data_IF_160236244237
#
_entry.id   IF_160236244237
#
_cell.length_a   1.000
_cell.length_b   1.000
_cell.length_c   1.000
_cell.angle_alpha   90.00
_cell.angle_beta   90.00
_cell.angle_gamma   90.00
#
_symmetry.space_group_name_H-M   'P 1'
#
loop_
_entity.id
_entity.type
_entity.pdbx_description
1 polymer ?
#
# COMPACT_ATOMS: atom_id res chain seq x y z
N UNK A 1 -13.99 70.62 29.61
CA UNK A 1 -14.44 71.14 31.61
C UNK A 1 -13.02 71.16 31.84
N UNK A 2 -11.77 72.03 31.95
CA UNK A 2 -11.76 73.40 33.30
C UNK A 2 -11.41 72.10 34.46
N UNK A 3 -10.94 72.30 35.51
CA UNK A 3 -9.77 73.68 35.41
C UNK A 3 -8.93 73.17 36.20
N UNK A 4 -7.58 73.51 36.41
CA UNK A 4 -6.62 74.87 36.62
C UNK A 4 -6.82 74.77 38.27
N UNK A 5 -5.45 74.68 38.71
CA UNK A 5 -5.04 76.28 39.87
C UNK A 5 -4.49 75.93 40.84
N UNK A 6 -2.87 76.25 40.91
CA UNK A 6 -2.05 76.84 41.53
C UNK A 6 -1.93 76.61 43.21
N UNK A 7 -0.53 76.50 43.45
CA UNK A 7 0.56 77.51 43.90
C UNK A 7 0.45 77.82 45.35
N UNK A 8 2.22 78.45 45.56
CA UNK A 8 2.28 78.78 46.94
C UNK A 8 3.41 78.16 48.03
N UNK A 9 4.07 78.46 47.80
CA UNK A 9 5.25 79.48 48.20
C UNK A 9 5.77 79.85 49.32
N UNK A 10 6.74 79.94 49.91
CA UNK A 10 7.59 80.06 50.86
C UNK A 10 8.77 80.30 51.32
N UNK A 11 9.88 80.10 51.06
CA UNK A 11 10.81 81.15 51.70
C UNK A 11 11.10 80.71 53.12
N UNK A 12 12.15 80.41 54.11
CA UNK A 12 12.98 81.32 54.86
C UNK A 12 14.39 80.68 54.54
N UNK A 13 15.54 81.32 55.01
CA UNK A 13 16.55 81.25 55.21
C UNK A 13 17.39 80.65 56.33
N UNK A 14 18.79 80.28 56.10
CA UNK A 14 19.93 80.60 57.47
C UNK A 14 20.23 79.91 58.23
N UNK A 15 21.61 79.43 58.14
CA UNK A 15 22.43 78.62 59.44
C UNK A 15 23.19 77.98 58.86
N UNK A 16 24.15 79.03 58.76
CA UNK A 16 25.68 78.78 58.52
C UNK A 16 26.39 77.93 59.79
N UNK A 17 27.11 76.99 59.43
CA UNK A 17 28.16 76.57 60.20
C UNK A 17 29.17 75.41 59.78
N UNK A 18 30.39 76.29 59.95
CA UNK A 18 31.77 76.00 59.00
C UNK A 18 32.15 74.50 60.08
N UNK A 19 32.58 73.61 58.97
CA UNK A 19 33.59 72.28 59.63
C UNK A 19 34.13 71.84 58.31
N UNK A 20 35.51 71.75 58.12
CA UNK A 20 37.09 71.47 57.29
C UNK A 20 36.39 70.30 56.68
N UNK A 21 36.58 70.41 55.19
CA UNK A 21 36.60 68.89 54.21
C UNK A 21 38.16 68.04 55.19
N UNK A 22 37.76 66.71 55.57
CA UNK A 22 38.16 65.27 55.26
C UNK A 22 38.16 65.27 53.92
N UNK A 23 39.41 65.25 53.62
CA UNK A 23 39.82 64.78 52.34
C UNK A 23 39.77 62.86 52.37
N UNK A 24 38.53 62.20 51.97
CA UNK A 24 38.36 61.20 51.71
C UNK A 24 38.94 60.80 49.62
N UNK A 25 40.14 59.70 50.10
CA UNK A 25 40.60 59.19 48.53
C UNK A 25 39.89 59.07 47.71
N UNK A 26 39.71 58.90 46.47
CA UNK A 26 38.83 58.50 45.69
C UNK A 26 38.78 57.05 45.70
N UNK A 27 37.51 56.05 45.52
CA UNK A 27 37.88 54.82 45.64
C UNK A 27 38.80 54.19 44.55
N UNK A 28 39.79 53.43 44.43
CA UNK A 28 40.89 52.70 43.39
C UNK A 28 39.60 51.94 42.66
N UNK A 29 39.36 52.67 41.64
CA UNK A 29 38.55 51.98 40.46
C UNK A 29 39.48 50.68 40.32
N UNK A 30 39.36 49.34 41.03
CA UNK A 30 39.93 47.94 40.16
C UNK A 30 39.52 48.41 38.42
N UNK A 31 40.96 48.83 38.17
CA UNK A 31 40.98 48.44 36.74
C UNK A 31 40.00 46.86 36.04
N UNK A 32 39.03 47.10 35.22
CA UNK A 32 38.27 46.12 34.71
C UNK A 32 38.87 45.40 33.74
N UNK A 33 39.33 43.99 34.30
CA UNK A 33 39.73 43.34 33.50
C UNK A 33 39.53 43.44 31.88
N UNK A 34 40.82 43.54 31.15
CA UNK A 34 39.82 43.41 29.71
C UNK A 34 38.94 42.44 29.41
N UNK A 35 38.35 43.06 28.39
CA UNK A 35 36.99 41.73 27.86
C UNK A 35 37.83 40.84 26.71
N UNK A 36 37.85 39.63 27.92
CA UNK A 36 38.22 38.18 26.57
C UNK A 36 36.74 37.21 26.37
N UNK A 37 37.60 36.67 25.35
CA UNK A 37 36.30 35.73 25.03
C UNK A 37 36.75 34.25 25.51
N UNK A 38 37.44 34.33 26.85
CA UNK A 38 37.89 32.96 27.18
C UNK A 38 36.99 33.05 28.88
N UNK A 39 36.91 31.70 28.89
CA UNK A 39 35.84 31.28 30.25
C UNK A 39 36.57 30.49 30.97
N UNK A 40 36.83 30.38 31.99
CA UNK A 40 37.14 29.49 32.87
C UNK A 40 36.29 28.48 33.17
N UNK A 41 36.35 26.79 33.06
CA UNK A 41 35.78 25.90 33.12
C UNK A 41 36.76 25.01 33.81
N UNK A 42 36.77 25.15 35.47
CA UNK A 42 37.21 23.85 35.99
C UNK A 42 36.36 22.76 35.98
N UNK A 43 37.26 21.85 36.63
CA UNK A 43 36.64 20.04 36.37
C UNK A 43 34.88 20.16 37.23
N UNK A 44 35.39 20.86 38.46
CA UNK A 44 33.87 20.91 39.31
C UNK A 44 32.70 22.11 38.06
N UNK A 45 33.12 23.27 37.43
CA UNK A 45 32.20 23.63 36.84
C UNK A 45 31.75 23.05 35.76
N UNK A 46 32.56 22.11 35.15
CA UNK A 46 32.39 21.11 33.69
C UNK A 46 31.14 19.96 34.03
N UNK A 47 31.65 19.37 35.52
CA UNK A 47 30.27 18.69 36.32
C UNK A 47 29.51 19.08 36.37
N UNK A 48 29.19 20.59 37.16
CA UNK A 48 28.01 20.57 37.55
C UNK A 48 27.46 21.14 36.06
N UNK A 49 27.91 21.84 35.52
CA UNK A 49 26.79 22.09 34.03
C UNK A 49 26.66 21.47 33.00
N UNK A 50 27.13 19.67 32.79
CA UNK A 50 27.51 18.70 32.20
C UNK A 50 28.09 19.44 30.94
N UNK A 51 28.88 20.25 30.86
CA UNK A 51 29.88 19.89 29.65
C UNK A 51 30.61 19.31 29.53
N UNK A 52 29.92 18.80 28.31
CA UNK A 52 30.48 17.33 27.12
C UNK A 52 31.67 18.25 26.17
N UNK A 53 32.74 17.53 25.68
CA UNK A 53 33.11 17.88 24.48
C UNK A 53 33.45 16.62 23.02
N UNK A 54 33.17 17.56 21.68
CA UNK A 54 33.61 16.32 20.55
C UNK A 54 34.51 16.97 20.13
N UNK A 55 35.22 16.14 19.63
CA UNK A 55 36.52 16.05 18.61
C UNK A 55 35.88 16.95 17.60
N UNK A 56 36.69 17.70 16.83
CA UNK A 56 36.93 18.49 15.20
C UNK A 56 37.24 17.51 14.43
N UNK A 57 36.05 16.94 13.67
CA UNK A 57 36.80 15.97 12.64
C UNK A 57 36.95 16.58 11.34
N UNK A 58 37.56 16.21 10.28
CA UNK A 58 37.57 16.24 8.89
C UNK A 58 36.16 15.16 8.25
N UNK A 59 35.35 15.89 7.84
CA UNK A 59 34.64 15.22 6.89
C UNK A 59 34.07 15.48 5.86
N UNK A 60 32.97 15.24 5.12
CA UNK A 60 32.47 15.50 4.16
C UNK A 60 30.80 15.93 4.16
N UNK A 61 30.83 17.28 4.68
CA UNK A 61 29.00 17.64 4.81
C UNK A 61 28.82 18.33 3.39
N UNK A 62 27.82 17.87 2.97
CA UNK A 62 27.15 17.97 1.70
C UNK A 62 25.70 19.08 2.28
N UNK A 63 25.39 19.87 1.52
CA UNK A 63 24.15 20.87 1.50
C UNK A 63 23.19 19.94 1.38
N UNK A 64 22.13 19.79 2.48
CA UNK A 64 21.35 18.84 2.59
C UNK A 64 19.83 19.46 2.58
N UNK A 65 18.89 19.52 1.77
CA UNK A 65 17.90 20.19 1.70
C UNK A 65 17.11 19.10 2.47
N UNK A 66 15.98 19.89 3.44
CA UNK A 66 15.01 18.83 3.91
C UNK A 66 13.57 19.28 4.05
N UNK A 67 13.06 18.40 3.31
CA UNK A 67 11.35 18.42 3.53
C UNK A 67 10.54 17.51 3.98
N UNK A 68 9.79 18.26 5.12
CA UNK A 68 8.82 17.90 5.94
C UNK A 68 7.49 16.96 4.76
N UNK A 69 7.76 15.54 6.05
CA UNK A 69 6.44 14.41 4.59
C UNK A 69 6.40 13.63 5.84
N UNK A 70 5.53 12.79 5.06
CA UNK A 70 4.91 11.09 5.86
C UNK A 70 4.97 9.76 4.90
N UNK A 71 5.23 8.90 5.42
CA UNK A 71 5.05 7.78 4.73
C UNK A 71 3.47 7.73 4.51
N UNK A 72 3.14 7.33 2.97
CA UNK A 72 1.93 6.46 2.62
C UNK A 72 2.06 5.18 1.79
N UNK A 73 0.63 4.40 1.88
CA UNK A 73 0.66 3.22 1.33
C UNK A 73 0.92 3.77 -0.21
N UNK A 74 1.20 2.83 -0.78
CA UNK A 74 1.50 2.84 -2.59
C UNK A 74 -0.19 2.10 -2.36
N UNK A 75 -0.71 2.53 -3.96
CA UNK A 75 -2.14 2.47 -4.67
C UNK A 75 -2.34 1.19 -4.46
N UNK A 76 -1.26 0.14 -5.02
CA UNK A 76 -0.83 -1.42 -4.97
C UNK A 76 -1.51 -1.60 -3.75
N UNK A 77 -1.11 -0.97 -2.71
CA UNK A 77 -0.73 -2.12 -0.81
C UNK A 77 -2.48 -2.49 -0.52
N UNK A 78 -3.22 -1.58 -0.64
CA UNK A 78 -4.09 -1.66 -0.35
C UNK A 78 -5.24 -2.18 -1.10
N UNK A 79 -5.75 -3.19 -0.49
CA UNK A 79 -6.72 -4.35 -1.11
C UNK A 79 -7.80 -4.08 -0.67
N UNK A 80 -9.28 -3.71 -1.42
CA UNK A 80 -10.56 -3.58 -0.61
C UNK A 80 -10.75 -5.04 -1.13
N UNK A 81 -11.53 -5.34 0.02
CA UNK A 81 -12.21 -6.79 -0.16
C UNK A 81 -14.00 -6.45 -0.01
N UNK A 82 -14.47 -7.24 -1.19
CA UNK A 82 -16.07 -6.39 -1.56
C UNK A 82 -16.68 -8.17 -1.55
N UNK A 83 -17.88 -8.14 -1.17
CA UNK A 83 -18.63 -9.43 -0.76
C UNK A 83 -19.22 -9.39 -2.46
N UNK A 84 -19.03 -11.05 -3.39
CA UNK A 84 -19.59 -11.05 -4.68
C UNK A 84 -21.22 -11.21 -4.35
N UNK A 85 -21.93 -11.58 -3.23
CA UNK A 85 -23.35 -11.66 -3.04
C UNK A 85 -23.90 -11.31 -1.95
N UNK A 86 -25.10 -10.94 -2.16
CA UNK A 86 -25.70 -10.84 -1.08
C UNK A 86 -25.93 -11.54 0.20
N UNK A 87 -25.98 -11.36 1.15
CA UNK A 87 -26.48 -12.24 2.66
C UNK A 87 -25.91 -11.78 4.04
N UNK A 88 -25.90 -13.03 4.86
CA UNK A 88 -25.64 -12.67 6.15
C UNK A 88 -24.28 -12.65 6.65
N UNK A 89 -23.12 -11.85 7.25
CA UNK A 89 -21.58 -12.04 7.15
C UNK A 89 -21.39 -12.42 8.20
N UNK A 90 -20.44 -13.43 8.70
CA UNK A 90 -19.98 -14.42 9.57
C UNK A 90 -18.63 -13.88 9.52
N UNK A 91 -18.07 -12.74 10.29
CA UNK A 91 -16.36 -12.03 10.24
C UNK A 91 -16.04 -13.46 11.19
N UNK A 92 -14.55 -13.52 10.32
CA UNK A 92 -13.35 -14.80 11.42
C UNK A 92 -11.88 -13.97 11.24
N UNK A 93 -12.20 -13.33 10.94
CA UNK A 93 -10.63 -11.65 11.00
C UNK A 93 -11.23 -11.24 11.83
N UNK A 94 -9.83 -10.17 12.56
CA UNK A 94 -10.30 -8.93 13.25
C UNK A 94 -9.51 -7.71 12.47
N UNK A 95 -9.54 -6.43 13.47
CA UNK A 95 -8.63 -5.52 12.86
C UNK A 95 -7.16 -5.64 13.39
N UNK A 96 -6.01 -5.01 12.74
CA UNK A 96 -4.97 -5.44 12.82
C UNK A 96 -4.30 -6.73 12.75
N UNK A 97 -4.70 -7.84 12.52
CA UNK A 97 -4.81 -9.26 12.39
C UNK A 97 -3.93 -9.41 10.72
N UNK A 98 -2.70 -10.57 10.91
CA UNK A 98 -2.21 -10.51 9.48
C UNK A 98 -2.91 -11.57 9.35
N UNK A 99 -3.31 -11.91 8.12
CA UNK A 99 -3.78 -12.82 6.46
C UNK A 99 -2.70 -13.03 6.00
N UNK A 100 -2.72 -14.56 5.46
CA UNK A 100 -1.94 -14.70 4.23
C UNK A 100 -3.31 -15.15 3.22
N UNK A 101 -2.38 -15.40 1.93
CA UNK A 101 -2.74 -15.97 0.93
C UNK A 101 -3.45 -17.06 1.24
N UNK A 102 -4.98 -16.90 0.31
CA UNK A 102 -6.21 -18.09 0.54
C UNK A 102 -6.76 -18.12 2.39
N UNK A 103 -5.79 -17.60 2.99
CA UNK A 103 -6.44 -17.05 4.52
C UNK A 103 -7.84 -17.29 4.39
N UNK A 104 -9.08 -17.80 5.10
CA UNK A 104 -10.62 -17.54 5.15
C UNK A 104 -10.75 -16.13 6.09
N UNK A 105 -11.47 -14.95 5.11
CA UNK A 105 -11.64 -13.80 5.68
C UNK A 105 -12.64 -13.85 6.73
N UNK A 106 -14.12 -14.59 5.69
CA UNK A 106 -14.95 -14.09 6.51
C UNK A 106 -16.46 -15.55 5.68
N UNK A 107 -17.45 -15.75 6.02
CA UNK A 107 -18.52 -16.67 5.34
C UNK A 107 -19.79 -15.61 5.39
N UNK A 108 -20.12 -16.30 4.52
CA UNK A 108 -21.85 -15.82 4.30
C UNK A 108 -22.83 -16.81 3.74
N UNK A 109 -23.78 -16.42 4.40
CA UNK A 109 -25.21 -17.27 4.28
C UNK A 109 -26.32 -16.47 3.41
N UNK A 110 -25.74 -17.00 2.18
CA UNK A 110 -26.77 -16.17 0.72
C UNK A 110 -27.80 -16.89 0.33
N UNK A 111 -28.97 -16.01 0.48
CA UNK A 111 -30.07 -16.59 -0.01
C UNK A 111 -29.66 -16.74 -1.91
N UNK A 112 -28.94 -16.03 -2.33
CA UNK A 112 -28.64 -15.99 -3.78
C UNK A 112 -27.81 -17.70 -4.10
N UNK A 113 -27.02 -18.14 -3.15
CA UNK A 113 -26.08 -19.11 -3.29
C UNK A 113 -27.25 -20.32 -2.99
N UNK A 114 -28.16 -20.59 -2.10
CA UNK A 114 -29.36 -21.47 -2.14
C UNK A 114 -29.83 -21.23 -3.27
N UNK A 115 -30.53 -19.95 -4.17
CA UNK A 115 -31.22 -20.37 -5.66
C UNK A 115 -30.28 -20.39 -6.32
N UNK A 116 -29.10 -20.36 -6.66
CA UNK A 116 -27.95 -21.06 -7.57
C UNK A 116 -27.73 -22.64 -7.31
N UNK A 117 -27.68 -22.98 -6.34
CA UNK A 117 -27.18 -24.80 -6.03
C UNK A 117 -29.30 -25.14 -6.23
N UNK A 118 -30.04 -24.22 -6.31
CA UNK A 118 -31.45 -25.16 -6.75
C UNK A 118 -31.23 -25.51 -8.13
N UNK A 119 -31.27 -24.09 -9.10
CA UNK A 119 -31.06 -23.93 -10.26
C UNK A 119 -29.90 -25.32 -10.84
N UNK A 120 -28.81 -25.36 -10.23
CA UNK A 120 -27.79 -26.61 -10.91
C UNK A 120 -28.03 -27.75 -10.42
N UNK A 121 -29.21 -28.14 -9.30
CA UNK A 121 -29.88 -29.16 -8.90
C UNK A 121 -31.10 -29.34 -9.93
N UNK A 122 -31.65 -28.84 -10.58
CA UNK A 122 -32.70 -28.68 -11.74
C UNK A 122 -32.33 -29.30 -12.74
N UNK A 123 -31.36 -28.15 -12.91
CA UNK A 123 -30.49 -28.85 -14.03
C UNK A 123 -29.91 -30.17 -14.55
N UNK A 124 -29.05 -30.10 -13.25
CA UNK A 124 -28.06 -31.42 -12.96
C UNK A 124 -29.19 -32.82 -13.41
N UNK A 125 -30.63 -32.86 -12.96
CA UNK A 125 -31.62 -33.72 -12.77
C UNK A 125 -32.63 -33.84 -14.33
N UNK A 126 -32.88 -32.72 -15.02
CA UNK A 126 -33.19 -32.56 -16.27
C UNK A 126 -32.36 -33.42 -17.32
N UNK A 127 -31.30 -32.74 -16.69
CA UNK A 127 -30.13 -33.63 -17.88
C UNK A 127 -30.09 -35.55 -17.47
N UNK A 128 -30.05 -35.80 -16.14
CA UNK A 128 -30.15 -36.95 -16.29
C UNK A 128 -31.21 -37.60 -16.37
N UNK A 129 -32.17 -36.95 -16.41
CA UNK A 129 -33.55 -37.63 -16.95
C UNK A 129 -34.13 -37.99 -18.24
N UNK A 130 -33.58 -36.88 -19.25
CA UNK A 130 -33.26 -36.97 -20.71
C UNK A 130 -32.43 -37.80 -20.73
N UNK A 131 -31.07 -37.97 -20.67
CA UNK A 131 -30.22 -39.24 -20.65
C UNK A 131 -30.69 -40.99 -20.23
N UNK A 132 -31.61 -40.66 -19.22
CA UNK A 132 -32.15 -41.74 -19.43
C UNK A 132 -33.05 -42.03 -20.01
N UNK A 133 -33.87 -41.22 -20.71
CA UNK A 133 -35.10 -41.17 -22.04
C UNK A 133 -34.37 -41.54 -23.42
N UNK A 134 -33.40 -40.97 -23.63
CA UNK A 134 -32.76 -41.43 -24.72
C UNK A 134 -32.26 -42.75 -24.64
N UNK A 135 -31.49 -43.28 -23.67
CA UNK A 135 -31.23 -44.60 -23.26
C UNK A 135 -32.29 -45.93 -23.45
N UNK A 136 -33.42 -45.20 -23.23
CA UNK A 136 -34.83 -46.13 -23.04
C UNK A 136 -35.18 -46.17 -24.49
N UNK A 137 -34.91 -45.02 -25.20
CA UNK A 137 -35.89 -44.78 -27.01
C UNK A 137 -34.76 -45.56 -27.71
N UNK A 138 -33.30 -45.58 -27.53
CA UNK A 138 -32.34 -46.43 -28.33
C UNK A 138 -33.26 -47.92 -29.10
N UNK A 139 -33.40 -48.86 -27.86
CA UNK A 139 -33.64 -50.14 -28.24
C UNK A 139 -34.64 -50.01 -29.06
N UNK A 140 -35.68 -48.76 -29.16
CA UNK A 140 -37.47 -48.82 -29.72
C UNK A 140 -36.83 -48.84 -31.73
N UNK A 141 -35.60 -47.89 -31.32
CA UNK A 141 -34.68 -47.66 -33.12
C UNK A 141 -34.30 -48.95 -33.40
N UNK A 142 -33.56 -49.52 -32.91
CA UNK A 142 -33.20 -50.74 -33.21
C UNK A 142 -34.08 -51.76 -33.35
N UNK A 143 -35.31 -51.96 -32.94
CA UNK A 143 -36.13 -52.49 -33.14
C UNK A 143 -37.12 -52.28 -34.52
N UNK A 144 -37.25 -51.10 -34.78
CA UNK A 144 -37.98 -50.51 -35.94
C UNK A 144 -36.81 -50.91 -37.23
N UNK A 145 -36.14 -50.58 -36.96
CA UNK A 145 -34.40 -50.89 -38.05
C UNK A 145 -34.81 -52.45 -38.10
N UNK A 146 -34.58 -53.38 -37.38
CA UNK A 146 -34.78 -54.53 -37.27
C UNK A 146 -35.92 -55.18 -38.69
N UNK A 147 -37.14 -54.38 -37.97
CA UNK A 147 -38.65 -54.88 -38.71
C UNK A 147 -38.12 -54.19 -40.05
N UNK A 148 -37.88 -52.83 -40.76
CA UNK A 148 -37.57 -52.74 -41.88
C UNK A 148 -36.99 -53.50 -42.39
N UNK A 149 -35.63 -53.83 -42.17
CA UNK A 149 -34.32 -54.65 -42.71
C UNK A 149 -35.73 -56.42 -43.04
N UNK A 150 -36.28 -56.69 -41.97
CA UNK A 150 -36.72 -57.94 -42.46
C UNK A 150 -38.06 -57.63 -43.70
N UNK A 151 -39.23 -56.54 -43.80
CA UNK A 151 -39.75 -56.01 -44.31
C UNK A 151 -39.74 -55.92 -45.70
N UNK A 152 -37.54 -55.46 -45.82
CA UNK A 152 -37.21 -55.34 -47.57
C UNK A 152 -36.94 -56.82 -48.01
N UNK A 153 -36.27 -57.69 -47.20
CA UNK A 153 -36.07 -59.21 -47.26
C UNK A 153 -37.43 -59.77 -48.02
N UNK A 154 -38.50 -59.70 -47.45
CA UNK A 154 -39.94 -60.04 -47.50
C UNK A 154 -40.11 -59.67 -48.62
N UNK A 155 -40.00 -58.63 -49.07
CA UNK A 155 -40.27 -57.84 -50.35
C UNK A 155 -39.07 -58.28 -51.65
N UNK A 156 -37.62 -58.38 -51.15
CA UNK A 156 -37.05 -59.45 -52.28
C UNK A 156 -37.36 -60.95 -52.47
N UNK A 157 -38.09 -61.65 -51.19
CA UNK A 157 -38.43 -62.96 -51.94
C UNK A 157 -39.39 -62.92 -52.69
N UNK A 158 -40.79 -61.58 -52.40
CA UNK A 158 -41.92 -61.78 -53.40
C UNK A 158 -41.28 -61.35 -54.98
N UNK A 159 -40.28 -60.44 -55.02
CA UNK A 159 -40.32 -60.39 -56.10
C UNK A 159 -39.57 -60.88 -57.13
N UNK A 160 -38.65 -61.97 -56.55
CA UNK A 160 -38.18 -63.24 -56.90
C UNK A 160 -39.29 -63.95 -57.64
N UNK A 161 -40.45 -64.34 -56.43
CA UNK A 161 -41.43 -65.13 -56.85
C UNK A 161 -42.44 -64.42 -58.14
N UNK A 162 -42.33 -63.18 -57.71
CA UNK A 162 -43.16 -62.98 -59.19
C UNK A 162 -42.72 -63.05 -60.56
N UNK A 163 -41.18 -62.24 -60.58
CA UNK A 163 -40.36 -62.67 -61.46
C UNK A 163 -40.34 -64.43 -62.57
N UNK A 164 -40.56 -65.34 -61.10
CA UNK A 164 -40.47 -66.61 -61.56
C UNK A 164 -42.07 -67.26 -62.49
N UNK A 165 -42.83 -66.32 -61.67
CA UNK A 165 -44.40 -66.83 -62.45
C UNK A 165 -44.40 -66.08 -63.65
N UNK A 166 -43.84 -64.77 -63.26
CA UNK A 166 -44.12 -64.46 -64.96
C UNK A 166 -43.36 -64.88 -66.18
N UNK A 167 -41.95 -65.45 -65.89
CA UNK A 167 -41.20 -66.19 -66.79
C UNK A 167 -42.05 -67.53 -67.00
N UNK A 168 -42.80 -68.19 -66.20
CA UNK A 168 -43.78 -69.42 -66.18
C UNK A 168 -45.11 -69.03 -67.23
N UNK A 169 -45.31 -67.64 -67.26
CA UNK A 169 -46.49 -67.44 -67.85
C UNK A 169 -46.25 -67.06 -68.99
N UNK A 170 -45.12 -66.51 -69.37
CA UNK A 170 -44.81 -66.23 -70.83
C UNK A 170 -44.15 -67.69 -71.60
N UNK A 171 -43.71 -68.69 -70.69
CA UNK A 171 -43.71 -69.48 -71.80
C UNK A 171 -44.19 -70.99 -71.25
N UNK A 172 -45.10 -71.21 -70.55
CA UNK A 172 -46.24 -72.47 -70.32
C UNK A 172 -47.93 -72.02 -70.65
N UNK A 173 -47.95 -70.68 -70.48
CA UNK A 173 -49.33 -69.84 -70.14
C UNK A 173 -50.20 -70.81 -68.89
N UNK A 174 -50.69 -69.70 -68.60
CA UNK A 174 -51.95 -70.11 -66.99
C UNK A 174 -50.76 -69.40 -66.16
N UNK A 175 -51.46 -68.98 -64.70
CA UNK A 175 -50.55 -69.09 -63.36
C UNK A 175 -51.05 -67.36 -63.48
N UNK A 176 -51.97 -66.49 -64.34
CA UNK A 176 -52.58 -65.26 -63.92
C UNK A 176 -52.37 -64.47 -62.92
N UNK A 177 -53.51 -65.81 -62.23
CA UNK A 177 -54.36 -65.48 -60.72
C UNK A 177 -52.79 -65.42 -59.74
N UNK A 178 -52.29 -66.43 -59.79
CA UNK A 178 -51.47 -66.45 -58.69
C UNK A 178 -50.02 -65.69 -58.79
N UNK A 179 -49.74 -64.84 -60.04
CA UNK A 179 -49.18 -63.78 -60.09
C UNK A 179 -50.09 -62.43 -59.61
N UNK A 180 -51.01 -62.42 -60.07
CA UNK A 180 -51.92 -61.33 -59.62
C UNK A 180 -52.10 -61.21 -58.03
N UNK A 181 -52.24 -62.45 -57.74
CA UNK A 181 -52.29 -63.02 -55.87
C UNK A 181 -50.88 -62.33 -55.29
N UNK A 182 -49.27 -62.65 -55.76
CA UNK A 182 -47.79 -62.54 -55.65
C UNK A 182 -47.80 -60.67 -55.56
N UNK A 183 -48.91 -60.10 -56.71
CA UNK A 183 -48.16 -58.63 -57.09
C UNK A 183 -49.42 -58.01 -55.96
N UNK A 184 -49.93 -58.18 -55.68
CA UNK A 184 -51.23 -57.98 -54.26
C UNK A 184 -50.31 -58.02 -53.08
N UNK A 185 -49.86 -59.16 -52.46
CA UNK A 185 -49.13 -59.48 -51.90
C UNK A 185 -48.10 -58.83 -51.93
N UNK A 186 -46.83 -58.65 -52.58
CA UNK A 186 -45.68 -57.46 -52.87
C UNK A 186 -46.38 -56.09 -52.55
N UNK A 187 -47.54 -55.74 -53.15
CA UNK A 187 -47.80 -54.41 -53.05
C UNK A 187 -48.11 -53.97 -51.39
N UNK A 188 -49.03 -54.95 -50.80
CA UNK A 188 -49.13 -55.01 -49.34
C UNK A 188 -47.91 -54.65 -48.51
N UNK A 189 -46.75 -55.66 -48.72
CA UNK A 189 -45.66 -55.42 -47.69
C UNK A 189 -45.00 -54.41 -48.21
N UNK A 190 -45.19 -53.76 -49.35
CA UNK A 190 -44.36 -52.23 -49.71
C UNK A 190 -44.86 -51.30 -49.12
N UNK A 191 -46.38 -51.42 -48.69
CA UNK A 191 -47.60 -50.99 -47.61
C UNK A 191 -46.37 -50.41 -46.20
N UNK A 192 -46.45 -51.88 -45.51
CA UNK A 192 -45.95 -52.06 -44.31
C UNK A 192 -44.70 -51.70 -44.28
N UNK A 193 -43.76 -51.49 -45.42
CA UNK A 193 -42.19 -50.85 -45.25
C UNK A 193 -42.81 -49.58 -45.11
N UNK A 194 -43.38 -49.03 -45.66
CA UNK A 194 -43.55 -47.27 -46.10
C UNK A 194 -44.16 -47.40 -44.19
N UNK A 195 -44.88 -47.84 -43.97
CA UNK A 195 -44.99 -47.94 -42.51
C UNK A 195 -44.57 -47.73 -41.50
N UNK A 196 -43.77 -48.60 -41.09
CA UNK A 196 -42.10 -49.24 -40.89
C UNK A 196 -41.51 -48.10 -41.12
N UNK A 197 -40.92 -47.64 -42.00
CA UNK A 197 -39.91 -46.11 -42.00
C UNK A 197 -40.75 -44.95 -41.40
N UNK A 198 -41.97 -44.78 -42.14
CA UNK A 198 -42.63 -43.80 -41.43
C UNK A 198 -42.62 -43.83 -39.48
N UNK A 199 -42.57 -45.01 -39.27
CA UNK A 199 -42.35 -44.70 -37.47
C UNK A 199 -40.94 -44.89 -36.98
N UNK A 200 -39.85 -45.44 -37.61
CA UNK A 200 -38.30 -45.36 -37.42
C UNK A 200 -38.17 -44.02 -37.86
N UNK A 201 -38.64 -42.74 -38.49
CA UNK A 201 -38.09 -41.89 -39.02
C UNK A 201 -38.61 -41.19 -37.91
N UNK A 202 -39.92 -41.33 -37.17
CA UNK A 202 -40.62 -40.43 -36.03
C UNK A 202 -39.82 -40.74 -34.53
N UNK A 203 -39.58 -41.81 -34.64
CA UNK A 203 -38.46 -42.40 -33.42
C UNK A 203 -36.98 -41.71 -33.88
N UNK A 204 -36.40 -41.67 -34.54
CA UNK A 204 -34.74 -40.67 -35.03
C UNK A 204 -35.54 -39.33 -34.52
N UNK A 205 -36.55 -38.80 -35.32
CA UNK A 205 -36.62 -37.31 -34.99
C UNK A 205 -36.79 -37.20 -33.77
N UNK A 206 -37.23 -38.02 -32.89
CA UNK A 206 -37.65 -38.05 -31.34
C UNK A 206 -36.62 -37.72 -30.51
N UNK A 207 -35.51 -38.45 -31.04
CA UNK A 207 -34.00 -38.91 -30.60
C UNK A 207 -33.16 -37.73 -30.71
N UNK A 208 -33.17 -36.83 -31.96
CA UNK A 208 -32.60 -36.13 -32.33
C UNK A 208 -32.85 -34.81 -31.21
N UNK A 209 -34.24 -34.50 -31.39
CA UNK A 209 -35.05 -33.48 -30.73
C UNK A 209 -34.43 -33.80 -29.22
N UNK A 210 -34.63 -34.51 -28.40
CA UNK A 210 -33.95 -35.17 -26.89
C UNK A 210 -32.49 -34.86 -26.90
N UNK A 211 -31.70 -35.15 -27.82
CA UNK A 211 -30.23 -35.04 -28.06
C UNK A 211 -30.26 -33.75 -28.01
N UNK A 212 -30.59 -32.92 -28.62
CA UNK A 212 -30.24 -31.25 -28.82
C UNK A 212 -30.70 -30.56 -27.58
N UNK A 213 -32.06 -31.54 -26.65
CA UNK A 213 -32.46 -30.81 -25.87
C UNK A 213 -31.24 -31.09 -24.38
N UNK A 214 -30.53 -32.09 -24.35
CA UNK A 214 -29.65 -32.88 -23.48
C UNK A 214 -28.47 -31.70 -23.58
N UNK A 215 -28.15 -31.45 -24.96
CA UNK A 215 -27.53 -30.80 -24.87
C UNK A 215 -27.54 -29.20 -24.75
N UNK A 216 -28.41 -28.50 -24.71
CA UNK A 216 -28.72 -27.13 -24.43
C UNK A 216 -29.22 -27.10 -22.89
N UNK A 217 -29.29 -28.17 -22.12
CA UNK A 217 -29.42 -28.50 -20.69
C UNK A 217 -28.28 -28.82 -20.09
N UNK A 218 -27.37 -29.29 -20.53
CA UNK A 218 -26.15 -29.65 -20.22
C UNK A 218 -25.18 -27.71 -20.48
N UNK A 219 -25.30 -27.39 -21.67
CA UNK A 219 -24.62 -26.15 -21.46
C UNK A 219 -25.03 -24.90 -20.62
N UNK A 220 -26.32 -24.97 -20.33
CA UNK A 220 -27.30 -24.21 -19.44
C UNK A 220 -26.38 -24.92 -17.66
N UNK A 221 -26.47 -25.94 -17.62
CA UNK A 221 -25.51 -26.24 -16.48
C UNK A 221 -24.27 -26.16 -16.59
N UNK A 222 -23.40 -26.02 -17.24
CA UNK A 222 -22.16 -25.51 -17.26
C UNK A 222 -21.72 -24.14 -17.11
N UNK A 223 -22.76 -22.88 -17.71
CA UNK A 223 -22.95 -21.82 -17.41
C UNK A 223 -23.37 -21.56 -16.47
N UNK A 224 -24.02 -22.27 -15.69
CA UNK A 224 -24.76 -21.87 -14.29
C UNK A 224 -22.80 -22.20 -12.97
N UNK A 225 -22.63 -23.47 -13.28
CA UNK A 225 -21.27 -23.92 -12.60
C UNK A 225 -20.61 -22.90 -12.96
N UNK A 226 -19.78 -22.29 -14.07
CA UNK A 226 -19.07 -21.34 -14.50
C UNK A 226 -19.42 -19.88 -13.64
N UNK A 227 -20.28 -19.51 -13.17
CA UNK A 227 -21.22 -18.64 -12.32
C UNK A 227 -21.19 -18.57 -10.91
N UNK A 228 -21.46 -20.04 -10.57
CA UNK A 228 -20.73 -20.65 -9.05
C UNK A 228 -19.46 -20.44 -8.60
N UNK A 229 -18.38 -21.17 -9.96
CA UNK A 229 -17.25 -20.65 -9.31
C UNK A 229 -16.21 -19.37 -9.43
N UNK A 230 -17.25 -18.53 -10.06
CA UNK A 230 -16.72 -17.45 -10.07
C UNK A 230 -17.33 -16.97 -8.40
N UNK A 231 -18.11 -16.98 -7.55
CA UNK A 231 -19.00 -16.45 -6.58
C UNK A 231 -17.83 -17.47 -5.97
N UNK A 232 -17.52 -19.01 -5.76
CA UNK A 232 -17.25 -19.86 -4.53
C UNK A 232 -15.08 -19.47 -4.58
N UNK A 233 -14.58 -18.65 -5.92
CA UNK A 233 -13.33 -18.87 -6.26
C UNK A 233 -12.79 -20.71 -6.09
N UNK A 234 -13.98 -21.09 -6.55
CA UNK A 234 -13.28 -22.67 -6.77
C UNK A 234 -13.30 -22.69 -8.34
N UNK A 235 -12.71 -23.69 -9.12
CA UNK A 235 -12.76 -24.11 -10.30
C UNK A 235 -13.98 -25.21 -10.85
N UNK A 236 -14.93 -24.75 -11.70
CA UNK A 236 -15.82 -25.73 -12.13
C UNK A 236 -15.87 -27.07 -11.94
N UNK A 237 -14.72 -27.45 -12.02
CA UNK A 237 -14.57 -28.59 -12.24
C UNK A 237 -14.34 -29.39 -10.99
N UNK A 238 -14.01 -28.35 -9.89
CA UNK A 238 -13.52 -28.91 -8.63
C UNK A 238 -15.35 -28.99 -7.73
N UNK A 239 -15.85 -28.30 -8.09
CA UNK A 239 -17.46 -27.93 -7.83
C UNK A 239 -18.15 -29.30 -8.33
N UNK A 240 -17.95 -29.89 -9.82
CA UNK A 240 -18.38 -31.24 -9.68
C UNK A 240 -17.90 -32.08 -9.30
N UNK A 241 -16.73 -32.23 -8.47
CA UNK A 241 -16.27 -33.29 -7.80
C UNK A 241 -17.03 -33.85 -7.22
N UNK A 242 -16.96 -35.78 -6.88
CA UNK A 242 -18.11 -36.27 -6.06
C UNK A 242 -17.03 -36.06 -4.35
N UNK A 243 -17.75 -34.94 -3.50
CA UNK A 243 -17.54 -35.76 -1.93
C UNK A 243 -18.21 -36.14 -1.16
N UNK A 244 -17.82 -36.87 -0.26
CA UNK A 244 -18.79 -37.90 0.77
C UNK A 244 -19.48 -36.99 1.31
N UNK A 245 -20.57 -37.19 1.51
CA UNK A 245 -21.53 -35.92 2.69
C UNK A 245 -22.68 -37.35 2.88
N UNK A 246 -22.15 -37.49 4.58
CA UNK A 246 -22.85 -38.91 4.63
C UNK A 246 -22.37 -40.30 4.08
N UNK A 247 -23.72 -40.89 4.19
CA UNK A 247 -23.49 -41.95 3.29
C UNK A 247 -23.17 -41.93 1.31
N UNK A 248 -23.74 -40.77 1.50
CA UNK A 248 -24.17 -40.51 -0.15
C UNK A 248 -22.64 -39.84 -0.34
N UNK A 249 -22.38 -39.76 -2.34
CA UNK A 249 -21.58 -39.27 -2.89
C UNK A 249 -21.90 -37.93 -3.69
N UNK A 250 -21.69 -36.64 -3.43
CA UNK A 250 -22.74 -35.36 -4.31
C UNK A 250 -21.34 -34.57 -4.57
N UNK A 251 -21.94 -33.94 -5.42
CA UNK A 251 -20.94 -32.75 -5.97
C UNK A 251 -20.79 -31.88 -4.96
N UNK A 252 -19.49 -30.95 -4.82
CA UNK A 252 -18.91 -30.06 -3.37
C UNK A 252 -19.78 -28.88 -3.55
N UNK A 253 -20.54 -28.44 -5.26
CA UNK A 253 -21.60 -27.24 -4.92
C UNK A 253 -22.61 -27.51 -4.18
N UNK A 254 -23.30 -28.72 -3.86
CA UNK A 254 -24.49 -29.29 -3.33
C UNK A 254 -23.85 -29.32 -1.55
N UNK A 255 -22.86 -29.62 -1.20
CA UNK A 255 -22.22 -29.65 0.47
C UNK A 255 -21.88 -28.26 0.90
N UNK A 256 -22.11 -27.25 -0.16
CA UNK A 256 -21.37 -25.44 0.58
C UNK A 256 -22.28 -25.20 1.09
N UNK A 257 -22.94 -25.76 2.37
CA UNK A 257 -23.70 -24.52 2.80
C UNK A 257 -23.81 -22.82 3.20
N UNK A 258 -22.17 -22.42 3.36
CA UNK A 258 -21.93 -20.80 3.60
C UNK A 258 -21.13 -20.66 3.20
N UNK A 259 -20.51 -19.59 2.00
CA UNK A 259 -20.32 -19.18 1.04
C UNK A 259 -18.31 -18.55 2.02
N UNK A 260 -17.69 -19.22 1.70
CA UNK A 260 -16.05 -19.09 2.84
C UNK A 260 -15.19 -17.73 1.68
N UNK A 261 -15.11 -16.22 1.78
CA UNK A 261 -14.46 -15.74 1.16
C UNK A 261 -12.81 -15.88 1.46
N UNK A 262 -12.21 -16.02 0.99
CA UNK A 262 -10.85 -16.36 1.01
C UNK A 262 -9.95 -15.00 0.73
N UNK A 263 -8.61 -14.61 1.36
CA UNK A 263 -7.62 -13.78 0.88
C UNK A 263 -7.08 -13.67 -0.58
N UNK A 264 -7.30 -12.90 -1.43
CA UNK A 264 -5.86 -13.02 -2.72
C UNK A 264 -4.93 -12.38 -2.49
N UNK A 265 -4.91 -11.73 -1.49
CA UNK A 265 -3.29 -11.01 -0.90
C UNK A 265 -2.91 -11.50 0.14
N UNK A 266 -1.73 -11.23 1.12
CA UNK A 266 -1.17 -11.09 2.56
C UNK A 266 -1.43 -9.91 2.94
N UNK A 267 -1.60 -9.60 3.94
CA UNK A 267 -1.96 -8.14 4.48
C UNK A 267 -2.00 -8.10 6.10
N UNK A 268 -1.87 -6.77 6.19
CA UNK A 268 -2.97 -6.49 7.73
C UNK A 268 -4.87 -6.17 7.60
N UNK A 269 -5.38 -6.07 8.12
CA UNK A 269 -6.93 -6.30 8.52
C UNK A 269 -6.81 -4.35 8.55
N UNK A 270 -6.51 -3.69 8.04
CA UNK A 270 -6.21 -2.15 8.46
C UNK A 270 -7.81 -1.28 8.76
N UNK A 271 -8.78 -2.15 8.19
CA UNK A 271 -10.43 -1.68 8.40
C UNK A 271 -11.50 -2.67 8.20
N UNK A 272 -12.33 -2.65 9.31
CA UNK A 272 -13.51 -3.80 9.11
C UNK A 272 -15.09 -2.70 9.61
N UNK A 273 -15.48 -2.21 8.47
CA UNK A 273 -16.65 -1.02 8.56
C UNK A 273 -17.60 -1.79 9.05
N UNK A 274 -18.40 -3.29 8.77
CA UNK A 274 -19.17 -4.09 8.94
C UNK A 274 -19.12 -4.96 10.83
N UNK A 275 -20.43 -4.85 10.86
CA UNK A 275 -20.62 -5.90 12.39
C UNK A 275 -20.46 -7.24 11.67
N UNK A 276 -20.14 -8.03 12.27
CA UNK A 276 -20.39 -9.39 12.63
C UNK A 276 -21.63 -10.05 12.53
N UNK A 277 -22.85 -10.61 11.96
CA UNK A 277 -23.86 -10.97 12.00
C UNK A 277 -24.93 -10.03 11.12
N UNK A 278 -24.20 -9.15 10.52
CA UNK A 278 -25.02 -7.94 9.37
C UNK A 278 -25.56 -8.59 8.20
N UNK A 279 -26.14 -8.21 7.71
CA UNK A 279 -26.96 -8.48 6.44
C UNK A 279 -26.37 -7.56 5.48
N UNK A 280 -25.40 -7.82 4.44
CA UNK A 280 -24.24 -7.23 3.13
C UNK A 280 -25.46 -7.46 2.39
N UNK A 281 -25.31 -6.32 1.27
CA UNK A 281 -24.92 -6.24 -0.16
C UNK A 281 -24.36 -6.19 -1.23
N UNK A 282 -24.39 -7.41 -2.48
CA UNK A 282 -22.96 -7.45 -3.02
C UNK A 282 -22.56 -6.19 -3.72
N UNK A 283 -21.43 -6.10 -4.08
CA UNK A 283 -20.69 -5.57 -4.13
C UNK A 283 -20.12 -4.19 -2.89
N UNK A 284 -20.70 -4.76 -2.08
CA UNK A 284 -20.29 -4.27 -0.94
C UNK A 284 -18.66 -4.12 -0.14
N UNK A 285 -18.07 -3.74 0.66
CA UNK A 285 -17.06 -3.79 0.87
C UNK A 285 -17.44 -3.83 2.22
N UNK A 286 -16.42 -4.94 2.80
CA UNK A 286 -16.96 -5.66 4.24
C UNK A 286 -15.09 -5.62 5.32
N UNK A 287 -14.09 -5.29 4.50
CA UNK A 287 -12.80 -5.05 4.89
C UNK A 287 -11.77 -4.28 3.83
N UNK A 288 -10.60 -3.83 4.72
CA UNK A 288 -9.68 -3.51 3.65
C UNK A 288 -8.32 -4.29 4.59
N UNK A 289 -7.38 -4.84 3.22
CA UNK A 289 -5.97 -5.17 3.74
C UNK A 289 -4.93 -4.18 2.97
N UNK A 290 -3.98 -4.35 3.99
CA UNK A 290 -2.65 -3.05 3.33
C UNK A 290 -1.43 -4.36 3.90
N UNK A 291 -0.72 -3.93 2.83
CA UNK A 291 -0.09 -4.32 2.44
C UNK A 291 1.40 -3.41 3.20
N UNK A 292 1.47 -3.41 4.55
CA UNK A 292 2.64 -2.71 5.78
C UNK A 292 3.96 -2.28 4.71
N UNK A 293 4.39 -3.25 3.71
CA UNK A 293 5.72 -3.34 3.00
C UNK A 293 6.01 -2.68 1.69
N UNK A 294 4.85 -2.18 1.46
CA UNK A 294 4.66 -1.30 0.18
C UNK A 294 4.48 0.28 0.69
N UNK A 295 5.38 0.66 1.27
CA UNK A 295 4.98 2.29 1.63
C UNK A 295 6.61 2.94 0.93
N UNK A 296 5.46 4.06 0.64
CA UNK A 296 7.03 5.12 -0.09
C UNK A 296 6.51 6.43 1.00
N UNK A 297 7.80 7.23 0.82
CA UNK A 297 7.78 8.89 1.68
C UNK A 297 7.21 9.64 0.78
N UNK A 298 6.14 10.97 1.07
CA UNK A 298 5.97 12.02 0.25
C UNK A 298 6.10 13.20 1.06
N UNK A 299 7.01 14.01 0.77
CA UNK A 299 6.93 15.07 0.56
C UNK A 299 6.33 16.27 -0.01
N UNK A 300 6.70 17.44 0.43
CA UNK A 300 6.01 18.90 -0.45
C UNK A 300 7.75 19.85 -0.28
N UNK A 301 8.28 20.31 -1.79
CA UNK A 301 9.02 21.14 -1.78
C UNK A 301 8.75 22.18 -2.75
N UNK A 302 9.18 23.44 -2.32
CA UNK A 302 8.90 24.74 -2.91
C UNK A 302 9.24 24.77 -4.87
N UNK A 303 8.37 25.00 -5.13
CA UNK A 303 8.97 25.28 -7.27
C UNK A 303 10.03 25.80 -6.98
N UNK A 304 10.26 27.28 -6.62
CA UNK A 304 11.70 27.50 -6.47
C UNK A 304 13.24 26.63 -6.01
N UNK A 305 13.16 25.35 -5.55
CA UNK A 305 13.61 24.02 -5.14
C UNK A 305 14.26 23.34 -6.61
N UNK A 306 13.27 23.40 -7.39
CA UNK A 306 13.11 21.82 -8.25
C UNK A 306 14.42 22.14 -9.26
N UNK A 307 14.93 23.64 -9.12
CA UNK A 307 16.18 23.68 -10.64
C UNK A 307 17.86 23.28 -9.78
N UNK A 308 17.48 22.94 -8.44
CA UNK A 308 18.63 22.50 -7.74
C UNK A 308 18.43 20.80 -7.35
N UNK A 309 17.28 20.19 -7.76
CA UNK A 309 16.77 18.79 -7.44
C UNK A 309 17.06 17.84 -8.78
N UNK A 310 17.34 16.92 -9.01
CA UNK A 310 17.45 16.20 -10.47
C UNK A 310 17.05 14.62 -9.79
N UNK A 311 15.52 14.23 -10.63
CA UNK A 311 14.67 12.76 -10.13
C UNK A 311 16.24 11.66 -10.40
N UNK A 312 15.94 10.39 -9.54
CA UNK A 312 17.00 9.87 -9.08
C UNK A 312 18.34 10.33 -8.16
N UNK A 313 17.99 11.01 -7.40
CA UNK A 313 19.26 11.34 -6.36
C UNK A 313 19.34 10.79 -5.46
N UNK A 314 20.25 10.74 -5.07
CA UNK A 314 20.15 9.41 -3.54
C UNK A 314 19.48 10.44 -2.27
N UNK A 315 18.40 9.90 -2.14
CA UNK A 315 18.08 10.31 -0.71
C UNK A 315 17.65 9.73 0.51
N UNK A 316 17.43 10.40 1.51
CA UNK A 316 17.36 9.44 2.76
C UNK A 316 16.01 9.86 3.23
N UNK A 317 15.51 9.32 4.36
CA UNK A 317 13.87 9.72 4.83
C UNK A 317 15.14 9.90 6.71
N UNK A 318 14.73 10.73 7.03
CA UNK A 318 14.81 10.20 8.79
C UNK A 318 13.60 10.88 9.40
N UNK A 319 13.51 10.56 10.40
CA UNK A 319 12.69 10.62 11.80
C UNK A 319 13.08 12.28 12.36
N UNK A 320 12.20 12.74 12.61
CA UNK A 320 12.27 14.15 13.52
C UNK A 320 12.52 13.40 14.94
N UNK A 321 13.67 12.99 15.29
CA UNK A 321 14.70 12.70 16.38
C UNK A 321 15.75 13.66 16.68
N UNK A 322 15.87 14.18 18.04
CA UNK A 322 16.77 14.44 18.22
C UNK A 322 18.02 13.33 18.24
N UNK A 323 19.43 13.07 17.81
CA UNK A 323 20.11 12.23 18.03
C UNK A 323 20.22 10.78 17.25
N UNK A 324 19.09 10.85 16.00
CA UNK A 324 19.02 9.98 15.40
C UNK A 324 20.30 8.96 14.56
N UNK A 325 20.28 8.22 15.10
CA UNK A 325 21.71 7.39 14.19
C UNK A 325 21.27 6.95 12.94
N UNK A 326 22.61 6.29 12.46
CA UNK A 326 22.47 6.03 11.20
C UNK A 326 21.55 4.71 10.58
N UNK A 327 20.71 3.93 11.84
CA UNK A 327 20.11 2.88 11.72
C UNK A 327 18.34 3.42 11.52
N UNK A 328 18.64 4.93 11.66
CA UNK A 328 17.18 5.76 11.81
C UNK A 328 16.80 6.47 10.65
N UNK A 329 17.81 5.93 9.31
CA UNK A 329 18.34 6.59 8.25
C UNK A 329 17.51 5.70 6.89
N UNK A 330 16.14 5.83 5.92
CA UNK A 330 16.26 5.30 5.43
C UNK A 330 16.26 5.52 3.47
N UNK A 331 17.19 4.96 3.23
CA UNK A 331 18.10 5.36 1.75
C UNK A 331 16.56 4.97 0.49
N UNK A 332 16.72 6.05 -0.81
CA UNK A 332 15.90 5.49 -1.57
C UNK A 332 16.36 6.68 -2.77
N UNK A 333 15.88 6.32 -3.95
CA UNK A 333 15.93 7.05 -5.28
C UNK A 333 14.73 8.37 -5.10
N UNK A 334 15.31 9.32 -5.13
CA UNK A 334 14.16 10.48 -5.30
C UNK A 334 13.30 10.62 -6.60
N UNK A 335 11.87 10.92 -6.56
CA UNK A 335 11.04 10.97 -7.72
C UNK A 335 10.20 11.63 -7.55
N UNK A 336 9.61 12.54 -8.48
CA UNK A 336 9.23 13.92 -8.80
C UNK A 336 7.37 13.63 -8.78
N UNK A 337 6.56 14.13 -8.45
CA UNK A 337 5.16 13.92 -8.59
C UNK A 337 5.00 14.49 -10.19
N UNK A 338 3.88 14.41 -10.74
CA UNK A 338 3.67 14.61 -12.18
C UNK A 338 2.91 15.65 -12.04
N UNK A 339 2.04 16.84 -10.77
CA UNK A 339 1.67 17.89 -11.02
C UNK A 339 2.27 18.44 -9.53
N UNK A 340 2.49 20.36 -9.49
CA UNK A 340 2.31 21.11 -9.18
C UNK A 340 1.55 21.68 -8.43
N UNK A 341 1.26 21.81 -6.93
CA UNK A 341 0.23 23.27 -6.85
C UNK A 341 0.63 24.50 -6.74
N UNK A 342 0.08 25.04 -7.82
CA UNK A 342 -0.11 26.53 -8.17
C UNK A 342 0.00 27.35 -7.06
N UNK A 343 -1.18 27.10 -6.11
CA UNK A 343 -1.78 27.97 -4.99
C UNK A 343 -0.57 28.01 -4.18
N UNK A 344 -0.09 26.84 -3.75
CA UNK A 344 0.88 25.89 -2.39
C UNK A 344 2.33 27.02 -2.89
N UNK A 345 2.11 26.81 -4.34
CA UNK A 345 4.12 26.66 -5.09
C UNK A 345 4.71 25.69 -4.71
N UNK A 346 4.05 24.42 -4.54
CA UNK A 346 4.61 23.53 -4.26
C UNK A 346 5.01 22.55 -5.53
N UNK A 347 5.96 21.41 -5.05
CA UNK A 347 5.47 20.06 -6.17
C UNK A 347 5.62 19.01 -5.17
N UNK A 348 5.48 17.98 -5.30
CA UNK A 348 5.18 16.67 -4.29
C UNK A 348 6.52 15.82 -4.97
N UNK A 349 7.19 15.25 -4.06
CA UNK A 349 8.67 14.39 -3.38
C UNK A 349 8.02 13.42 -3.24
N UNK A 350 8.37 12.27 -3.63
CA UNK A 350 8.55 11.09 -3.74
C UNK A 350 9.95 9.64 -3.40
N UNK A 351 10.09 9.27 -2.16
CA UNK A 351 11.22 8.30 -1.79
C UNK A 351 10.42 7.01 -1.66
N UNK A 352 10.79 5.80 -2.59
CA UNK A 352 10.53 4.65 -2.64
C UNK A 352 11.80 4.04 -1.85
N UNK A 353 11.61 3.69 -0.25
CA UNK A 353 12.26 3.11 1.04
C UNK A 353 13.57 1.73 -0.44
N UNK A 354 14.21 1.59 -0.09
CA UNK A 354 15.28 0.49 -0.22
C UNK A 354 15.16 -0.87 0.24
N UNK A 355 14.70 -0.76 1.35
CA UNK A 355 14.59 -1.45 2.27
C UNK A 355 13.16 -1.15 3.27
N UNK A 356 12.78 -2.04 3.96
CA UNK A 356 11.33 -1.68 4.60
C UNK A 356 11.99 -1.95 6.20
N UNK A 357 11.36 -0.94 6.87
CA UNK A 357 11.95 -0.99 8.73
C UNK A 357 10.34 -0.58 9.26
N UNK A 358 10.57 -1.19 10.41
CA UNK A 358 8.85 -1.66 11.44
C UNK A 358 8.46 -0.02 11.59
N UNK A 359 9.51 1.11 12.06
CA UNK A 359 8.10 2.22 12.12
C UNK A 359 8.38 3.05 10.68
N UNK A 360 8.20 2.55 9.73
CA UNK A 360 7.74 2.90 8.40
C UNK A 360 6.27 2.58 7.86
N UNK A 361 5.41 3.23 8.86
CA UNK A 361 4.04 3.14 9.14
C UNK A 361 3.60 4.09 8.25
N UNK A 362 1.91 3.92 7.07
CA UNK A 362 1.48 5.24 7.05
C UNK A 362 1.09 6.10 7.99
N UNK A 363 1.26 7.64 7.78
CA UNK A 363 0.99 8.72 8.70
C UNK A 363 2.08 9.05 9.70
N UNK A 364 3.38 7.89 9.33
CA UNK A 364 4.20 8.62 10.29
C UNK A 364 5.31 9.53 9.42
N UNK A 365 5.51 11.30 10.09
CA UNK A 365 6.48 12.29 9.57
C UNK A 365 8.00 11.53 10.04
N UNK A 366 8.33 12.18 8.78
CA UNK A 366 9.76 12.31 8.67
C UNK A 366 10.15 13.56 7.84
N UNK A 367 11.38 13.78 7.36
CA UNK A 367 11.91 14.61 6.74
C UNK A 367 12.49 13.81 5.42
N UNK A 368 12.35 14.05 4.15
CA UNK A 368 12.87 13.51 3.04
C UNK A 368 14.59 14.61 3.12
N UNK A 369 15.36 13.94 2.88
CA UNK A 369 17.09 14.30 2.95
C UNK A 369 17.63 14.45 1.51
N UNK A 370 18.15 15.72 0.55
CA UNK A 370 18.35 15.31 -0.83
C UNK A 370 19.83 16.21 -0.38
N UNK A 371 20.69 15.39 -1.25
CA UNK A 371 21.85 15.81 -0.57
C UNK A 371 22.04 16.45 -2.24
N UNK A 372 22.21 17.90 -2.26
CA UNK A 372 22.40 18.88 -3.27
C UNK A 372 23.96 18.85 -4.20
N UNK A 373 24.77 18.05 -3.70
CA UNK A 373 26.19 18.01 -4.20
C UNK A 373 26.58 16.34 -3.41
N UNK A 374 26.57 15.48 -4.44
CA UNK A 374 27.63 13.97 -3.93
C UNK A 374 29.21 14.62 -4.07
N UNK A 375 30.02 15.52 -4.65
CA UNK A 375 31.34 16.11 -4.37
C UNK A 375 31.60 16.85 -3.58
N UNK A 376 31.10 17.23 -2.20
CA UNK A 376 31.42 17.63 -1.03
C UNK A 376 32.85 17.42 -0.83
N UNK A 377 33.80 18.55 -0.30
CA UNK A 377 35.54 18.22 -0.03
C UNK A 377 35.56 17.82 1.51
N UNK A 378 36.02 16.89 1.60
CA UNK A 378 36.57 16.55 2.99
C UNK A 378 36.82 18.14 3.88
N UNK A 379 35.92 18.77 4.53
CA UNK A 379 36.31 20.03 5.48
C UNK A 379 36.25 19.71 7.23
N UNK A 380 36.80 20.76 7.89
CA UNK A 380 36.53 20.39 9.46
C UNK A 380 35.13 20.51 9.91
N UNK A 381 34.31 19.93 10.35
CA UNK A 381 33.27 20.10 10.57
C UNK A 381 32.54 19.40 12.60
N UNK A 382 31.86 20.31 13.17
CA UNK A 382 31.42 20.18 13.93
C UNK A 382 30.01 19.78 14.30
N UNK A 383 29.39 18.98 15.03
CA UNK A 383 28.09 18.73 15.16
C UNK A 383 27.06 20.14 15.19
N UNK A 384 25.79 20.29 14.48
CA UNK A 384 25.39 21.35 14.76
C UNK A 384 24.70 21.83 16.02
N UNK A 385 24.65 20.97 16.41
CA UNK A 385 24.36 21.30 18.36
C UNK A 385 25.01 21.94 18.94
N UNK A 386 26.36 22.11 18.66
CA UNK A 386 27.70 22.61 19.02
C UNK A 386 27.57 23.88 18.91
N UNK A 387 26.55 24.56 17.97
CA UNK A 387 26.69 25.89 17.29
C UNK A 387 25.59 26.60 17.94
N UNK A 388 25.75 27.53 18.74
CA UNK A 388 24.48 28.28 19.43
C UNK A 388 23.96 30.08 18.24
N UNK A 389 23.04 30.31 18.40
CA UNK A 389 22.47 31.46 17.84
C UNK A 389 22.65 32.36 19.18
N UNK A 390 24.00 33.74 19.16
CA UNK A 390 23.53 34.62 20.15
C UNK A 390 23.17 36.19 19.17
N UNK A 391 22.31 36.50 19.30
CA UNK A 391 21.32 37.76 18.67
C UNK A 391 21.76 37.03 16.74
N UNK A 392 21.95 37.86 16.33
CA UNK A 392 22.60 37.83 14.58
C UNK A 392 23.56 36.60 14.46
N UNK A 393 24.42 36.99 15.58
CA UNK A 393 25.52 35.60 15.06
C UNK A 393 25.89 34.62 15.88
N UNK A 394 26.65 33.30 15.26
CA UNK A 394 26.45 32.09 15.31
C UNK A 394 27.70 32.18 15.92
N UNK A 395 28.03 31.07 17.23
CA UNK A 395 28.93 31.30 18.12
C UNK A 395 29.02 29.80 18.68
N UNK A 396 30.31 29.04 18.40
CA UNK A 396 30.98 27.72 19.57
C UNK A 396 31.87 28.44 20.39
N UNK A 397 31.68 27.03 20.94
CA UNK A 397 32.63 26.75 22.40
C UNK A 397 33.95 26.55 22.08
N UNK A 398 35.54 26.34 22.30
CA UNK A 398 36.38 25.59 21.67
C UNK A 398 37.35 26.02 23.08
N UNK A 399 37.40 24.28 23.37
CA UNK A 399 38.42 24.15 24.25
C UNK A 399 39.82 24.56 24.39
N UNK A 400 40.69 25.49 24.66
CA UNK A 400 41.82 26.26 24.69
C UNK A 400 43.23 24.70 24.74
N UNK A 401 43.69 24.57 23.68
CA UNK A 401 44.43 23.71 23.51
C UNK A 401 45.76 24.15 24.64
N UNK A 402 45.81 25.35 25.41
CA UNK A 402 46.98 25.75 25.95
C UNK A 402 46.49 25.40 27.63
N UNK A 403 45.12 25.92 27.60
CA UNK A 403 45.10 25.25 28.81
C UNK A 403 43.71 24.97 28.95
N UNK A 404 43.00 23.25 29.77
CA UNK A 404 42.10 22.54 29.55
C UNK A 404 41.14 22.94 30.47
N UNK A 405 41.29 24.09 31.58
CA UNK A 405 40.25 24.35 32.17
C UNK A 405 39.40 25.64 31.64
N UNK A 406 39.79 26.21 30.40
CA UNK A 406 39.05 27.39 29.56
C UNK A 406 38.72 26.62 28.59
N UNK A 407 37.48 27.76 28.26
CA UNK A 407 37.00 27.69 26.14
C UNK A 407 36.93 28.98 25.78
N UNK A 408 37.08 28.99 24.89
CA UNK A 408 37.08 29.43 23.77
C UNK A 408 35.80 30.23 23.09
N UNK A 409 35.25 31.49 23.45
CA UNK A 409 33.95 31.67 22.62
C UNK A 409 34.23 32.12 21.48
N UNK A 410 34.31 31.42 20.15
CA UNK A 410 34.19 31.83 18.73
C UNK A 410 33.26 32.41 18.01
N UNK A 411 33.05 33.22 17.27
CA UNK A 411 32.07 33.80 16.34
C UNK A 411 32.19 32.70 14.80
N UNK A 412 31.25 31.89 14.94
CA UNK A 412 31.22 31.07 13.82
C UNK A 412 31.51 31.15 12.43
N UNK A 413 32.58 31.21 11.25
CA UNK A 413 32.50 31.11 10.56
C UNK A 413 32.01 29.64 9.49
N UNK A 414 31.07 29.95 8.89
CA UNK A 414 30.14 28.44 8.95
C UNK A 414 30.24 28.24 7.42
N UNK A 415 30.12 27.37 6.59
CA UNK A 415 29.75 26.64 6.01
C UNK A 415 28.82 25.93 5.12
N UNK A 416 28.79 24.42 4.91
CA UNK A 416 27.96 24.24 4.31
C UNK A 416 27.13 23.04 5.52
N UNK A 417 25.81 22.81 6.16
CA UNK A 417 24.79 21.67 7.16
C UNK A 417 24.26 20.58 6.19
N UNK A 418 24.68 19.76 6.58
CA UNK A 418 23.82 18.27 6.49
C UNK A 418 22.37 18.34 7.60
N UNK A 419 22.28 19.20 8.35
CA UNK A 419 21.37 19.03 9.20
C UNK A 419 21.84 18.40 10.51
N UNK A 420 23.03 18.16 10.64
CA UNK A 420 23.85 17.33 11.89
C UNK A 420 24.88 17.36 11.92
N UNK A 421 26.18 18.09 11.58
CA UNK A 421 27.33 18.36 11.18
C UNK A 421 26.96 19.65 10.11
N UNK A 422 28.26 20.81 10.45
CA UNK A 422 28.34 21.89 9.65
C UNK A 422 29.60 22.41 9.50
N UNK A 423 30.10 22.30 8.26
CA UNK A 423 31.52 23.09 8.21
C UNK A 423 32.29 24.33 8.82
N UNK A 424 33.18 23.97 9.48
CA UNK A 424 33.72 25.12 10.02
C UNK A 424 34.89 26.04 9.10
N UNK A 425 34.78 27.15 8.49
CA UNK A 425 35.88 27.31 7.80
C UNK A 425 36.96 28.19 8.06
N UNK A 426 36.75 28.66 9.12
CA UNK A 426 37.68 29.19 10.30
C UNK A 426 37.95 29.68 11.00
N UNK A 427 38.75 29.54 12.28
CA UNK A 427 39.04 29.24 13.80
C UNK A 427 38.94 28.13 14.61
N UNK A 428 38.99 26.61 13.99
CA UNK A 428 39.83 25.28 14.38
C UNK A 428 40.37 24.86 13.60
N UNK A 429 40.90 24.05 14.24
CA UNK A 429 42.31 23.01 13.45
C UNK A 429 41.56 21.65 13.81
N UNK A 430 42.52 20.61 12.97
CA UNK A 430 42.18 19.23 13.04
C UNK A 430 42.68 18.66 14.57
N UNK A 431 41.77 17.87 15.17
CA UNK A 431 41.96 17.52 16.59
C UNK A 431 41.22 18.58 17.91
N UNK A 432 40.93 19.80 17.76
CA UNK A 432 40.07 20.72 18.54
C UNK A 432 39.00 19.97 19.52
N UNK A 433 38.76 20.57 20.08
CA UNK A 433 37.72 20.01 20.95
C UNK A 433 36.74 21.37 21.20
N UNK A 434 34.95 20.77 20.68
CA UNK A 434 34.55 21.77 20.33
C UNK A 434 33.20 21.44 21.78
N UNK A 435 32.78 22.15 22.51
CA UNK A 435 31.57 22.13 23.93
C UNK A 435 30.56 21.65 23.02
N UNK A 436 29.94 20.11 23.18
CA UNK A 436 28.69 19.92 23.02
C UNK A 436 27.46 19.86 23.36
N UNK A 437 27.52 20.01 25.11
CA UNK A 437 26.54 19.92 25.77
C UNK A 437 27.04 20.97 26.77
N UNK A 438 25.95 21.60 27.44
CA UNK A 438 26.54 22.86 28.22
C UNK A 438 26.81 24.18 27.91
N UNK A 439 26.67 24.15 26.28
CA UNK A 439 27.08 25.36 25.34
C UNK A 439 26.14 26.67 25.52
N UNK A 440 25.16 26.54 26.07
CA UNK A 440 24.28 27.53 26.42
C UNK A 440 24.03 28.20 27.55
N UNK A 441 24.64 27.48 29.05
CA UNK A 441 25.06 27.69 29.75
C UNK A 441 26.36 29.01 29.77
N UNK A 442 27.44 28.06 28.97
CA UNK A 442 28.72 29.03 28.77
C UNK A 442 28.01 30.90 27.46
N UNK A 443 26.95 30.28 27.02
CA UNK A 443 26.62 31.54 26.03
C UNK A 443 26.11 32.67 27.42
N UNK A 444 25.30 32.17 28.12
CA UNK A 444 25.01 33.06 29.20
C UNK A 444 25.84 33.66 29.91
N UNK A 445 26.98 32.73 30.90
CA UNK A 445 28.15 33.30 31.22
C UNK A 445 29.45 34.02 30.31
N UNK A 446 29.14 34.32 29.29
CA UNK A 446 29.80 35.06 28.17
C UNK A 446 29.12 36.43 27.44
N UNK A 447 28.03 36.43 27.90
CA UNK A 447 26.61 37.64 27.28
C UNK A 447 27.11 39.24 27.76
N UNK A 448 27.29 39.14 29.59
CA UNK A 448 27.56 39.82 30.17
C UNK A 448 29.14 41.08 29.93
N UNK A 449 29.90 39.74 29.39
CA UNK A 449 31.19 40.91 28.52
C UNK A 449 31.11 41.28 27.59
N UNK A 450 30.24 40.86 26.19
CA UNK A 450 29.85 41.13 25.28
C UNK A 450 28.93 42.40 25.03
N UNK A 451 28.69 43.04 26.15
CA UNK A 451 27.69 44.17 25.83
C UNK A 451 29.03 45.60 25.45
N UNK A 452 30.13 45.64 25.41
CA UNK A 452 30.74 46.21 24.99
C UNK A 452 31.31 46.23 23.49
N UNK A 453 30.29 46.33 22.83
CA UNK A 453 30.62 46.86 21.24
C UNK A 453 31.91 46.68 20.49
N UNK A 454 32.18 45.25 20.48
CA UNK A 454 33.44 44.78 19.82
C UNK A 454 33.35 43.85 19.32
N UNK A 455 34.10 42.66 18.43
CA UNK A 455 34.44 41.34 18.17
C UNK A 455 35.71 40.94 18.55
N UNK A 456 35.87 39.43 19.02
CA UNK A 456 36.73 38.69 19.46
C UNK A 456 37.17 37.73 17.96
N UNK A 457 38.85 37.86 17.94
CA UNK A 457 39.39 36.86 16.82
C UNK A 457 38.97 35.60 17.94
N UNK A 458 39.58 34.41 16.92
CA UNK A 458 39.81 33.00 17.42
C UNK A 458 41.37 32.96 18.33
N UNK A 459 42.20 33.64 18.12
CA UNK A 459 43.21 33.94 19.31
C UNK A 459 43.38 34.02 20.66
N UNK A 460 42.04 34.81 21.10
CA UNK A 460 41.48 35.57 22.02
C UNK A 460 41.77 37.15 22.35
N UNK A 461 42.06 37.67 20.84
CA UNK A 461 42.03 39.31 21.21
C UNK A 461 40.57 39.92 20.49
N UNK A 462 40.36 40.97 21.61
CA UNK A 462 39.11 41.78 21.64
C UNK A 462 39.65 43.33 20.25
N UNK A 463 39.07 43.27 19.54
CA UNK A 463 39.05 44.42 19.11
C UNK A 463 37.37 45.42 19.62
N UNK A 464 37.60 47.05 20.38
CA UNK A 464 36.65 47.28 19.48
C UNK A 464 35.97 47.97 18.55
N UNK A 465 34.68 47.99 18.30
CA UNK A 465 34.09 48.14 17.04
C UNK A 465 34.19 49.77 16.83
N UNK A 466 34.81 49.62 15.85
CA UNK A 466 34.61 51.56 15.71
C UNK A 466 33.14 51.79 15.11
N UNK A 467 32.62 52.97 15.70
CA UNK A 467 31.70 53.89 15.07
C UNK A 467 31.88 54.20 13.87
N UNK A 468 30.92 53.81 13.11
CA UNK A 468 30.92 54.44 12.08
C UNK A 468 29.40 54.97 12.01
#
# INVERSE_FOLDING_TARGET
MKHTIQSIGALLALGLAACAPEESSPPVREASEPATNRIQVPASVRRNLGIEYVAVERRRVAATQRYAGHFELLASARHEVRTPIAGRVELLVAPLQRVAVGDVLYRIDSLEWRQMQRELGELSTAALVQEARGRATQPLLEAHRAHEESLREAIGVMDARATVLEEMRESVGGQARELAEARVQRAQVRSDLAQAIEQRVGVEASLLELESSLRGTRDRFELALVAASTILSKPAGLLSAPVSSGESKVPLWRSITLVEIRSAAAGVVSEVPVANGVWVEAGERLLTLSDLSQVRFRARAPQSDLASMREGLPSHVALPQRGATADDRVSGLLRFGVEADPQQRTFELFLEPASSRDWMKPGVAGFLEIEARSEAPTELAIPLSAVLQDGLRRVYFRRDPADPDQVIRVEADLGADDGRWIEVKSGLMDGDEVVLAGAYELMLASSDSASKGGHFHADGTFHEGEEK
#
